data_IF_724963143563
#
_entry.id   IF_724963143563
#
_cell.length_a   1.000
_cell.length_b   1.000
_cell.length_c   1.000
_cell.angle_alpha   90.00
_cell.angle_beta   90.00
_cell.angle_gamma   90.00
#
_symmetry.space_group_name_H-M   'P 1'
#
loop_
_entity.id
_entity.type
_entity.pdbx_description
1 polymer ?
#
# COMPACT_ATOMS: atom_id res chain seq x y z
N UNK A 1 48.00 15.26 -11.06
CA UNK A 1 46.59 15.39 -11.92
C UNK A 1 45.89 15.21 -11.18
N UNK A 2 44.50 15.96 -11.32
CA UNK A 2 43.23 16.19 -10.31
C UNK A 2 42.07 15.21 -10.77
N UNK A 3 41.21 15.37 -10.02
CA UNK A 3 39.72 14.62 -10.04
C UNK A 3 39.32 14.40 -11.02
N UNK A 4 38.43 13.10 -11.37
CA UNK A 4 37.18 12.95 -12.06
C UNK A 4 36.08 11.90 -11.94
N UNK A 5 35.20 11.71 -10.51
CA UNK A 5 34.07 11.43 -10.44
C UNK A 5 33.24 11.82 -11.19
N UNK A 6 32.82 10.82 -12.45
CA UNK A 6 31.36 10.99 -13.16
C UNK A 6 30.46 10.43 -12.03
N UNK A 7 29.32 11.30 -12.27
CA UNK A 7 28.03 11.12 -11.71
C UNK A 7 26.54 10.46 -12.88
N UNK A 8 26.03 9.73 -12.63
CA UNK A 8 24.64 9.76 -12.54
C UNK A 8 24.01 9.93 -13.61
N UNK A 9 22.74 9.19 -14.34
CA UNK A 9 21.59 9.55 -14.77
C UNK A 9 20.39 8.28 -14.16
N UNK A 10 19.84 8.22 -14.03
CA UNK A 10 18.16 9.65 -13.77
C UNK A 10 17.66 8.65 -12.47
N UNK A 11 16.95 9.58 -11.84
CA UNK A 11 16.06 10.70 -12.23
C UNK A 11 14.67 9.92 -12.06
N UNK A 12 14.26 10.08 -10.48
CA UNK A 12 12.69 10.13 -10.62
C UNK A 12 12.83 10.38 -8.69
N UNK A 13 12.45 12.03 -8.91
CA UNK A 13 12.23 12.12 -7.35
C UNK A 13 10.70 11.89 -7.01
N UNK A 14 10.90 11.71 -6.13
CA UNK A 14 9.08 11.07 -5.82
C UNK A 14 8.99 12.37 -4.64
N UNK A 15 8.39 13.43 -5.15
CA UNK A 15 7.86 14.39 -4.73
C UNK A 15 6.78 14.21 -3.56
N UNK A 16 7.21 13.65 -2.27
CA UNK A 16 6.21 12.84 -1.09
C UNK A 16 6.74 14.49 -0.27
N UNK A 17 5.65 15.18 -0.13
CA UNK A 17 5.50 15.78 0.92
C UNK A 17 6.20 16.57 2.28
N UNK A 18 6.67 17.74 2.47
CA UNK A 18 7.56 17.86 3.50
C UNK A 18 6.93 18.02 4.96
N UNK A 19 6.09 16.65 5.41
CA UNK A 19 5.77 16.35 6.55
C UNK A 19 6.51 15.03 7.04
N UNK A 20 7.57 14.52 6.82
CA UNK A 20 7.71 13.38 6.87
C UNK A 20 8.21 13.70 8.78
N UNK A 21 7.58 13.43 9.59
CA UNK A 21 8.05 13.03 10.90
C UNK A 21 9.10 12.05 10.80
N UNK A 22 10.57 12.33 11.14
CA UNK A 22 11.56 11.33 10.87
C UNK A 22 11.60 11.00 11.52
N UNK A 23 10.93 9.53 11.25
CA UNK A 23 10.64 8.49 12.31
C UNK A 23 12.49 7.37 12.06
N UNK A 24 13.31 7.84 13.28
CA UNK A 24 14.04 7.36 13.72
C UNK A 24 14.43 5.52 13.06
N UNK A 25 14.98 5.51 11.85
CA UNK A 25 15.13 3.73 11.89
C UNK A 25 15.65 3.13 12.21
N UNK A 26 15.09 2.47 13.24
CA UNK A 26 15.91 2.00 14.19
C UNK A 26 16.46 0.57 13.80
N UNK A 27 16.09 0.38 12.38
CA UNK A 27 16.87 -1.01 11.69
C UNK A 27 15.77 -2.28 11.68
N UNK A 28 14.68 -2.27 13.04
CA UNK A 28 13.68 -3.34 13.13
C UNK A 28 12.73 -3.10 11.98
N UNK A 29 12.40 -4.32 11.44
CA UNK A 29 10.99 -4.88 10.97
C UNK A 29 9.97 -4.40 11.46
N UNK A 30 9.36 -3.36 10.67
CA UNK A 30 8.16 -2.18 10.88
C UNK A 30 6.82 -3.74 10.73
N UNK A 31 6.25 -3.35 11.83
CA UNK A 31 4.96 -3.93 11.62
C UNK A 31 4.14 -3.38 10.55
N UNK A 32 3.74 -4.38 9.84
CA UNK A 32 2.79 -3.78 8.42
C UNK A 32 1.00 -4.11 8.23
N UNK A 33 0.68 -3.88 9.03
CA UNK A 33 -0.99 -4.40 8.88
C UNK A 33 -2.00 -3.94 7.74
N UNK A 34 -3.06 -4.48 6.96
CA UNK A 34 -4.16 -4.38 6.52
C UNK A 34 -5.06 -3.39 6.78
N UNK A 35 -5.89 -2.81 6.86
CA UNK A 35 -6.94 -2.73 7.50
C UNK A 35 -8.21 -2.30 6.47
N UNK A 36 -9.42 -3.41 6.52
CA UNK A 36 -10.51 -3.44 5.39
C UNK A 36 -11.26 -3.39 6.09
N UNK A 37 -12.30 -2.03 5.72
CA UNK A 37 -13.48 -1.70 6.36
C UNK A 37 -14.83 -2.28 5.77
N UNK A 38 -14.98 -3.20 6.40
CA UNK A 38 -16.53 -4.28 5.27
C UNK A 38 -17.67 -3.87 6.51
N UNK A 39 -18.24 -2.65 6.48
CA UNK A 39 -19.39 -2.30 7.35
C UNK A 39 -20.84 -3.48 6.12
N UNK A 40 -21.72 -3.58 7.20
CA UNK A 40 -22.68 -4.07 7.00
C UNK A 40 -23.80 -2.99 5.95
N UNK A 41 -23.94 -2.29 6.49
CA UNK A 41 -24.73 -0.74 6.19
C UNK A 41 -24.41 -0.16 4.97
N UNK A 42 -25.16 -0.22 4.08
CA UNK A 42 -24.30 0.33 2.83
C UNK A 42 -25.66 1.44 2.02
N UNK A 43 -25.52 2.36 1.75
CA UNK A 43 -26.61 3.89 0.81
C UNK A 43 -27.38 3.05 -0.22
N UNK A 44 -26.64 2.73 -0.68
CA UNK A 44 -27.01 2.08 -2.25
C UNK A 44 -27.58 1.22 -2.27
N UNK A 45 -25.97 0.13 -2.03
CA UNK A 45 -26.50 -1.36 -2.11
C UNK A 45 -25.97 -1.85 -0.50
N UNK A 46 -27.44 -2.31 -0.08
CA UNK A 46 -27.30 -3.76 1.12
C UNK A 46 -26.34 -4.22 1.07
N UNK A 47 -25.40 -4.83 1.83
CA UNK A 47 -24.63 -5.69 1.98
C UNK A 47 -23.73 -6.24 0.85
N UNK A 48 -23.28 -4.87 0.22
CA UNK A 48 -22.73 -4.65 -0.98
C UNK A 48 -20.94 -5.58 -0.58
N UNK A 49 -20.34 -6.07 0.50
CA UNK A 49 -19.48 -6.69 0.49
C UNK A 49 -19.25 -7.94 -0.05
N UNK A 50 -20.29 -8.45 0.47
CA UNK A 50 -20.64 -9.87 0.31
C UNK A 50 -21.30 -10.45 -0.50
N UNK A 51 -21.96 -8.98 -1.45
CA UNK A 51 -22.56 -9.44 -2.72
C UNK A 51 -21.83 -10.20 -4.43
N UNK A 52 -21.91 -11.18 -4.85
CA UNK A 52 -21.10 -11.43 -5.88
C UNK A 52 -20.87 -10.82 -6.95
N UNK A 53 -19.63 -10.18 -7.48
CA UNK A 53 -19.70 -9.47 -8.56
C UNK A 53 -18.27 -10.34 -9.60
N UNK A 54 -18.90 -10.70 -10.74
CA UNK A 54 -17.83 -11.58 -11.78
C UNK A 54 -17.36 -12.95 -10.86
N UNK A 55 -18.36 -13.67 -10.03
CA UNK A 55 -17.96 -14.93 -9.65
C UNK A 55 -17.50 -14.63 -8.06
N UNK A 56 -17.48 -14.06 -7.63
CA UNK A 56 -16.98 -13.47 -6.14
C UNK A 56 -16.79 -12.41 -5.78
N UNK A 57 -17.57 -12.40 -4.37
CA UNK A 57 -17.75 -11.65 -3.35
C UNK A 57 -17.04 -10.17 -3.53
N UNK A 58 -17.56 -9.16 -3.54
CA UNK A 58 -17.07 -7.99 -3.53
C UNK A 58 -15.75 -7.77 -2.83
N UNK A 59 -15.65 -7.90 -1.55
CA UNK A 59 -14.68 -8.04 -0.62
C UNK A 59 -13.40 -8.96 -0.89
N UNK A 60 -13.42 -10.16 -1.83
CA UNK A 60 -12.32 -11.00 -2.09
C UNK A 60 -11.73 -9.99 -3.17
N UNK A 61 -11.80 -9.09 -4.14
CA UNK A 61 -11.22 -8.13 -5.15
C UNK A 61 -10.07 -7.96 -4.50
N UNK A 62 -10.22 -7.22 -3.00
CA UNK A 62 -9.97 -6.42 -2.09
C UNK A 62 -8.72 -7.36 -1.27
N UNK A 63 -8.98 -8.28 -0.98
CA UNK A 63 -8.66 -9.33 -0.39
C UNK A 63 -7.61 -10.00 -0.98
N UNK A 64 -7.93 -10.43 -2.10
CA UNK A 64 -6.52 -10.92 -3.84
C UNK A 64 -5.73 -9.40 -3.79
N UNK A 65 -5.91 -8.20 -3.60
CA UNK A 65 -5.38 -7.05 -4.02
C UNK A 65 -4.36 -6.86 -3.26
N UNK A 66 -4.69 -7.35 -1.52
CA UNK A 66 -3.78 -7.22 -0.59
C UNK A 66 -3.05 -8.16 -0.40
N UNK A 67 -3.45 -9.41 -0.75
CA UNK A 67 -2.41 -11.16 -1.02
C UNK A 67 -1.14 -10.24 -1.92
N UNK A 68 -1.55 -10.22 -2.66
CA UNK A 68 -1.21 -9.82 -4.43
C UNK A 68 0.11 -8.79 -4.56
N UNK A 69 -0.46 -8.03 -3.59
CA UNK A 69 0.91 -6.38 -3.17
C UNK A 69 2.42 -7.23 -2.91
N UNK A 70 2.19 -8.45 -1.80
CA UNK A 70 3.05 -8.34 -1.22
C UNK A 70 4.07 -7.56 0.17
N UNK A 71 2.84 -6.59 0.07
CA UNK A 71 3.28 -5.65 1.05
C UNK A 71 2.79 -5.98 2.88
N UNK A 72 2.06 -6.80 2.70
CA UNK A 72 1.75 -7.82 4.32
C UNK A 72 2.33 -9.17 4.63
N UNK A 73 2.71 -9.57 5.63
CA UNK A 73 3.02 -10.94 6.15
C UNK A 73 2.68 -11.36 7.14
N UNK A 74 2.57 -12.45 7.07
CA UNK A 74 1.54 -13.15 8.28
C UNK A 74 2.74 -13.21 9.52
#
# INVERSE_FOLDING_TARGET
MAAGKKRTRSGIEDVRDKKTKVIKDSGEKRHIAALILARGGSKGIPLKNVKVLAGVPLIGWVLRAAVDSKQFHR
#
